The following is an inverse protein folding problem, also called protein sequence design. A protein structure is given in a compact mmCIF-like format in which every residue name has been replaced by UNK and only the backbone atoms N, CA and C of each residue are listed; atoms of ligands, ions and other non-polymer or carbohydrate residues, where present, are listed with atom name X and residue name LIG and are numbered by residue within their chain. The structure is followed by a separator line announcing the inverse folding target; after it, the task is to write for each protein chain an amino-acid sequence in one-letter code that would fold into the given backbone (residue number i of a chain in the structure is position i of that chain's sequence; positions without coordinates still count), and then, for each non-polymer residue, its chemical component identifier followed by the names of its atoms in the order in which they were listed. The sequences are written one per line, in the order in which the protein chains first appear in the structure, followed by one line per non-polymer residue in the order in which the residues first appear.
data_IF_108125206655
#
_entry.id   IF_108125206655
#
_cell.length_a   1.000
_cell.length_b   1.000
_cell.length_c   1.000
_cell.angle_alpha   90.00
_cell.angle_beta   90.00
_cell.angle_gamma   90.00
#
_symmetry.space_group_name_H-M   'P 1'
#
loop_
_entity.id
_entity.type
_entity.pdbx_description
1 polymer ?
#
# COMPACT_ATOMS: atom_id res chain seq x y z
N UNK A 1 15.02 29.92 49.82
CA UNK A 1 15.99 28.64 49.71
C UNK A 1 15.32 28.21 48.28
N UNK A 2 16.16 28.17 47.54
CA UNK A 2 15.33 27.55 46.02
C UNK A 2 15.51 26.13 46.45
N UNK A 3 14.41 25.29 46.06
CA UNK A 3 14.59 23.47 46.31
C UNK A 3 14.77 23.15 45.12
N UNK A 4 16.36 22.72 45.09
CA UNK A 4 16.61 21.94 44.12
C UNK A 4 16.40 20.84 44.02
N UNK A 5 15.72 19.92 44.97
CA UNK A 5 15.18 18.37 44.71
C UNK A 5 14.33 18.59 44.20
N UNK A 6 13.19 19.62 44.45
CA UNK A 6 11.78 19.29 43.08
C UNK A 6 12.22 19.25 41.44
N UNK A 7 13.25 20.48 41.14
CA UNK A 7 13.51 20.47 39.99
C UNK A 7 13.88 19.23 39.19
N UNK A 8 14.79 18.91 40.36
CA UNK A 8 15.22 16.99 39.94
C UNK A 8 14.68 16.50 39.55
N UNK A 9 12.66 16.08 40.43
CA UNK A 9 11.99 14.96 40.21
C UNK A 9 11.54 15.66 39.23
N UNK A 10 11.00 16.76 38.85
CA UNK A 10 10.57 17.03 37.47
C UNK A 10 11.33 16.99 35.76
N UNK A 11 12.71 17.07 36.05
CA UNK A 11 13.62 16.82 34.98
C UNK A 11 13.72 15.41 34.75
N UNK A 12 13.81 14.46 35.72
CA UNK A 12 13.65 12.85 35.63
C UNK A 12 12.61 12.67 35.23
N UNK A 13 11.14 13.18 35.66
CA UNK A 13 10.04 12.83 34.72
C UNK A 13 9.89 13.13 33.42
N UNK A 14 9.78 14.36 32.75
CA UNK A 14 9.75 14.97 32.03
C UNK A 14 10.81 13.49 30.71
N UNK A 15 11.53 13.26 31.17
CA UNK A 15 13.01 12.48 30.59
C UNK A 15 12.10 10.92 30.43
N UNK A 16 11.29 10.30 30.96
CA UNK A 16 10.17 9.13 30.56
C UNK A 16 8.96 9.38 29.49
N UNK A 17 8.63 10.62 29.72
CA UNK A 17 7.45 10.41 28.00
C UNK A 17 8.57 10.95 27.30
N UNK A 18 9.27 10.57 26.99
CA UNK A 18 10.20 11.32 25.45
C UNK A 18 10.73 10.04 25.55
N UNK A 19 10.19 8.85 25.75
CA UNK A 19 10.63 7.82 25.07
C UNK A 19 9.96 7.62 23.94
N UNK A 20 9.84 8.00 22.81
CA UNK A 20 9.69 7.95 21.41
C UNK A 20 9.21 6.38 21.30
N UNK A 21 8.35 5.56 21.51
CA UNK A 21 7.56 4.73 21.18
C UNK A 21 8.12 4.24 19.59
N UNK A 22 9.45 4.00 19.29
CA UNK A 22 9.99 3.62 17.92
C UNK A 22 9.17 2.25 17.35
N UNK A 23 8.11 2.15 16.89
CA UNK A 23 7.30 0.95 16.10
C UNK A 23 8.62 0.64 15.37
N UNK A 24 9.11 -0.19 15.98
CA UNK A 24 10.01 -1.30 14.61
C UNK A 24 9.63 -1.08 13.65
N UNK A 25 10.35 -0.34 12.29
CA UNK A 25 9.99 -0.53 10.73
C UNK A 25 9.62 -1.97 11.07
N UNK A 26 8.20 -2.47 10.16
CA UNK A 26 7.74 -3.11 9.44
C UNK A 26 9.09 -3.55 9.08
N UNK A 27 9.23 -5.23 9.82
CA UNK A 27 10.14 -6.58 9.37
C UNK A 27 10.20 -6.55 7.67
N UNK A 28 11.01 -5.97 6.98
CA UNK A 28 10.71 -6.29 4.92
C UNK A 28 10.46 -7.71 5.05
N UNK A 29 9.55 -8.34 4.54
CA UNK A 29 8.96 -9.25 3.96
C UNK A 29 9.83 -9.22 2.77
N UNK A 30 10.35 -10.81 2.22
CA UNK A 30 11.00 -10.85 1.58
C UNK A 30 10.07 -11.18 0.56
N UNK A 31 8.93 -9.96 -0.24
CA UNK A 31 8.47 -10.17 -1.40
C UNK A 31 8.35 -9.23 -2.17
N UNK A 32 7.78 -9.34 -3.15
CA UNK A 32 8.00 -8.61 -4.56
C UNK A 32 6.91 -7.65 -4.47
N UNK A 33 6.04 -7.63 -3.43
CA UNK A 33 4.87 -6.51 -3.57
C UNK A 33 4.90 -5.67 -1.75
N UNK A 34 5.43 -4.80 -1.92
CA UNK A 34 5.43 -3.68 -0.71
C UNK A 34 4.44 -2.81 -0.65
N UNK A 35 3.37 -3.12 0.31
CA UNK A 35 1.80 -2.31 0.91
C UNK A 35 2.63 -1.47 1.98
N UNK A 36 2.15 -0.13 1.69
CA UNK A 36 1.89 0.65 2.96
C UNK A 36 0.54 1.53 2.76
N UNK A 37 0.46 2.08 4.03
CA UNK A 37 -0.88 3.36 3.93
C UNK A 37 -0.75 4.06 3.00
N UNK A 38 0.64 4.33 1.88
CA UNK A 38 -0.20 5.35 1.29
C UNK A 38 0.57 4.61 -0.24
N UNK A 39 0.84 4.22 -0.53
CA UNK A 39 1.67 3.09 -1.81
C UNK A 39 1.17 1.30 -1.73
N UNK A 40 1.22 1.09 -2.88
CA UNK A 40 1.71 -0.36 -3.67
C UNK A 40 2.51 -0.26 -4.05
N UNK A 41 3.78 -1.20 -4.12
CA UNK A 41 5.01 -1.28 -5.46
C UNK A 41 5.06 -3.06 -5.60
N UNK A 42 5.45 -2.90 -6.72
CA UNK A 42 5.75 -4.33 -7.17
C UNK A 42 6.84 -4.24 -7.74
N UNK A 43 8.07 -5.36 -7.16
CA UNK A 43 9.71 -4.77 -7.90
C UNK A 43 9.81 -3.69 -7.60
N UNK A 44 9.90 -2.91 -6.31
CA UNK A 44 9.93 -1.37 -6.43
C UNK A 44 9.27 -0.55 -7.21
N UNK A 45 8.60 -0.93 -7.99
CA UNK A 45 7.67 0.19 -8.97
C UNK A 45 6.16 0.60 -8.21
N UNK A 46 5.96 1.29 -8.51
CA UNK A 46 4.41 1.55 -8.36
C UNK A 46 2.91 0.89 -8.79
N UNK A 47 2.49 0.23 -8.00
CA UNK A 47 1.28 -0.19 -8.89
C UNK A 47 0.37 0.73 -9.60
N UNK A 48 0.07 -0.01 -10.51
CA UNK A 48 -0.88 1.19 -11.56
C UNK A 48 -2.51 1.41 -11.67
N UNK A 49 -2.25 1.66 -9.93
CA UNK A 49 -3.91 1.68 -9.53
C UNK A 49 -4.86 3.04 -10.16
N UNK A 50 -5.89 2.77 -10.81
CA UNK A 50 -6.93 3.67 -11.57
C UNK A 50 -5.88 4.11 -13.21
N UNK A 51 -4.72 3.14 -13.33
CA UNK A 51 -4.38 3.30 -15.37
C UNK A 51 -5.29 2.49 -15.69
N UNK A 52 -4.80 2.53 -17.13
CA UNK A 52 -5.77 1.26 -18.17
C UNK A 52 -4.83 -0.01 -18.04
N UNK A 53 -5.33 -0.78 -18.93
CA UNK A 53 -4.40 -1.82 -18.97
C UNK A 53 -3.11 -2.01 -19.39
N UNK A 54 -2.83 -1.14 -19.93
CA UNK A 54 -1.71 -1.32 -20.79
C UNK A 54 -0.31 -1.06 -19.72
N UNK A 55 -1.22 -0.37 -18.58
CA UNK A 55 0.28 -0.18 -17.60
C UNK A 55 0.43 -1.39 -16.73
N UNK A 56 -0.72 -2.04 -16.47
CA UNK A 56 -0.62 -3.28 -15.72
C UNK A 56 0.18 -4.54 -16.55
N UNK A 57 0.21 -4.36 -17.88
CA UNK A 57 0.73 -5.25 -18.77
C UNK A 57 2.12 -4.76 -18.65
N UNK A 58 2.48 -4.02 -18.98
CA UNK A 58 3.96 -2.92 -18.73
C UNK A 58 4.55 -3.56 -17.25
N UNK A 59 4.02 -3.83 -16.55
CA UNK A 59 4.47 -3.99 -15.02
C UNK A 59 4.39 -5.27 -14.87
N UNK A 60 3.22 -6.06 -14.76
CA UNK A 60 3.18 -7.69 -14.90
C UNK A 60 3.32 -8.46 -15.83
N UNK A 61 3.88 -8.00 -16.76
CA UNK A 61 4.02 -8.90 -17.83
C UNK A 61 2.23 -9.21 -18.55
N UNK A 62 2.23 -10.28 -19.68
CA UNK A 62 1.11 -10.57 -19.96
C UNK A 62 -0.06 -11.46 -18.83
N UNK A 63 -0.91 -11.27 -18.89
CA UNK A 63 -2.10 -12.20 -17.97
C UNK A 63 -2.38 -13.59 -18.26
N UNK A 64 -2.25 -14.18 -17.31
CA UNK A 64 -2.50 -15.36 -17.55
C UNK A 64 -4.01 -15.93 -18.37
N UNK A 65 -4.67 -15.25 -17.96
CA UNK A 65 -6.40 -15.51 -18.80
C UNK A 65 -7.08 -14.02 -18.53
N UNK A 66 -8.04 -14.15 -19.35
CA UNK A 66 -9.01 -13.42 -19.74
C UNK A 66 -10.32 -14.01 -18.61
N UNK A 67 -11.25 -13.23 -18.50
CA UNK A 67 -12.14 -14.36 -18.15
C UNK A 67 -13.62 -13.55 -18.24
N UNK A 68 -13.87 -12.96 -19.66
CA UNK A 68 -14.89 -12.03 -19.98
C UNK A 68 -15.43 -11.00 -18.43
N UNK A 69 -14.91 -10.99 -17.68
CA UNK A 69 -14.73 -9.85 -16.57
C UNK A 69 -13.83 -9.09 -16.26
N UNK A 70 -12.37 -9.71 -16.51
CA UNK A 70 -11.16 -8.97 -16.25
C UNK A 70 -10.30 -10.32 -16.70
N UNK A 71 -9.09 -9.70 -16.51
CA UNK A 71 -8.15 -9.92 -16.84
C UNK A 71 -7.14 -10.61 -15.42
N UNK A 72 -6.32 -11.96 -15.92
CA UNK A 72 -6.03 -12.28 -14.33
C UNK A 72 -4.35 -12.78 -14.62
N UNK A 73 -3.79 -12.69 -13.66
CA UNK A 73 -2.09 -13.08 -13.25
C UNK A 73 -2.34 -14.20 -12.25
N UNK A 74 -2.20 -15.44 -12.63
CA UNK A 74 -2.50 -16.48 -11.92
C UNK A 74 -1.23 -16.52 -10.94
N UNK A 75 -0.30 -16.49 -11.41
CA UNK A 75 0.94 -16.69 -10.53
C UNK A 75 1.25 -15.86 -9.62
N UNK A 76 0.46 -14.68 -9.76
CA UNK A 76 0.74 -12.94 -8.90
C UNK A 76 -0.49 -13.22 -7.85
N UNK A 77 -1.80 -14.26 -8.22
CA UNK A 77 -2.48 -13.98 -7.53
C UNK A 77 -3.42 -12.31 -7.92
N UNK A 78 -2.98 -12.30 -8.68
CA UNK A 78 -4.16 -10.64 -9.21
C UNK A 78 -4.93 -10.71 -10.03
N UNK A 79 -6.17 -10.08 -9.81
CA UNK A 79 -7.30 -9.63 -10.62
C UNK A 79 -7.90 -8.37 -11.19
N UNK A 80 -7.89 -7.95 -12.35
CA UNK A 80 -8.01 -6.66 -12.62
C UNK A 80 -9.44 -6.70 -13.63
N UNK A 81 -10.99 -6.07 -12.75
CA UNK A 81 -12.22 -6.39 -13.50
C UNK A 81 -11.92 -5.42 -14.85
N UNK A 82 -12.68 -5.30 -15.99
CA UNK A 82 -12.69 -4.56 -16.96
C UNK A 82 -14.02 -3.96 -16.90
N UNK A 83 -15.19 -3.99 -15.70
CA UNK A 83 -16.18 -3.89 -15.76
C UNK A 83 -16.21 -2.51 -16.45
N UNK A 84 -15.95 -1.54 -15.66
CA UNK A 84 -16.01 0.39 -15.97
C UNK A 84 -16.03 0.65 -17.49
N UNK A 85 -14.73 -0.54 -18.01
CA UNK A 85 -14.92 0.33 -19.29
C UNK A 85 -15.47 -0.50 -20.39
N UNK A 86 -16.43 -1.37 -20.31
CA UNK A 86 -17.71 -1.38 -21.03
C UNK A 86 -18.83 -0.80 -20.49
N UNK A 87 -18.82 0.17 -19.76
CA UNK A 87 -20.50 0.76 -19.61
C UNK A 87 -20.82 2.05 -20.96
N UNK A 88 -19.93 2.14 -21.98
CA UNK A 88 -20.78 2.56 -23.19
C UNK A 88 -22.09 1.52 -23.43
N UNK A 89 -21.94 0.52 -23.40
CA UNK A 89 -23.10 -1.09 -23.68
C UNK A 89 -24.06 -0.99 -22.46
N UNK A 90 -23.51 -0.03 -21.50
CA UNK A 90 -24.95 -0.33 -20.60
C UNK A 90 -25.98 0.77 -20.35
N UNK A 91 -25.86 2.01 -21.17
CA UNK A 91 -26.56 3.00 -21.49
C UNK A 91 -27.48 2.88 -22.29
N UNK A 92 -27.65 1.69 -23.40
CA UNK A 92 -28.81 1.82 -24.12
C UNK A 92 -30.09 0.50 -23.29
N UNK A 93 -29.78 0.24 -21.81
CA UNK A 93 -30.80 -0.77 -21.70
C UNK A 93 -31.93 -0.04 -20.66
N UNK A 94 -31.13 1.28 -20.36
CA UNK A 94 -32.61 1.86 -19.73
C UNK A 94 -32.93 3.15 -20.07
#
# INVERSE_FOLDING_TARGET
MRNNTVLIFLLGFCSFYTQCQTKEPPKPMDTEFTITPCQITYKGKEFPLGKPLDAWIQLLGTYSRHTGRGYVWDSLGIAINDWEANHEYVKELY
#
